data_IF_997665697791
#
_entry.id   IF_997665697791
#
_cell.length_a   1.000
_cell.length_b   1.000
_cell.length_c   1.000
_cell.angle_alpha   90.00
_cell.angle_beta   90.00
_cell.angle_gamma   90.00
#
_symmetry.space_group_name_H-M   'P 1'
#
loop_
_entity.id
_entity.type
_entity.pdbx_description
1 polymer ?
#
# COMPACT_ATOMS: atom_id res chain seq x y z
N UNK A 1 -5.32 21.91 5.26
CA UNK A 1 -6.45 21.33 4.33
C UNK A 1 -5.50 19.87 3.42
N UNK A 2 -5.25 18.63 3.42
CA UNK A 2 -4.35 17.90 2.63
C UNK A 2 -6.16 18.05 1.52
N UNK A 3 -5.82 18.27 0.27
CA UNK A 3 -6.69 17.77 -0.74
C UNK A 3 -6.77 16.09 -0.86
N UNK A 4 -8.00 15.82 -0.77
CA UNK A 4 -8.27 14.54 -0.83
C UNK A 4 -7.63 13.97 -2.67
N UNK A 5 -6.30 13.45 -2.91
CA UNK A 5 -6.12 13.11 -3.99
C UNK A 5 -6.66 11.68 -4.44
N UNK A 6 -8.27 11.62 -4.62
CA UNK A 6 -8.84 10.62 -5.68
C UNK A 6 -8.07 10.55 -6.70
N UNK A 7 -7.97 9.33 -7.25
CA UNK A 7 -8.20 9.02 -8.73
C UNK A 7 -9.05 9.48 -9.39
N UNK A 8 -9.03 10.18 -10.01
CA UNK A 8 -10.66 10.73 -10.74
C UNK A 8 -9.98 10.05 -12.44
N UNK A 9 -10.93 9.18 -12.90
CA UNK A 9 -11.02 9.48 -14.39
C UNK A 9 -12.02 10.28 -14.82
N UNK A 10 -11.64 10.92 -15.40
CA UNK A 10 -12.90 11.91 -16.32
C UNK A 10 -12.39 11.63 -17.86
N UNK A 11 -14.04 11.32 -18.24
CA UNK A 11 -13.98 10.08 -19.56
C UNK A 11 -14.33 11.38 -20.23
N UNK A 12 -13.75 12.44 -20.89
CA UNK A 12 -14.31 13.45 -21.84
C UNK A 12 -13.88 13.13 -23.53
N UNK A 13 -14.87 13.33 -23.49
CA UNK A 13 -14.81 13.30 -25.59
C UNK A 13 -14.91 11.63 -25.91
N UNK A 14 -14.90 10.48 -25.50
CA UNK A 14 -14.28 9.74 -25.31
C UNK A 14 -15.65 8.65 -26.41
N UNK A 15 -17.14 9.03 -26.43
CA UNK A 15 -18.44 8.22 -27.01
C UNK A 15 -18.19 8.69 -28.72
N UNK A 16 -18.66 8.05 -29.45
CA UNK A 16 -19.16 8.22 -30.44
C UNK A 16 -20.64 9.05 -30.52
N UNK A 17 -21.06 10.29 -31.40
CA UNK A 17 -21.74 11.37 -31.53
C UNK A 17 -23.09 10.41 -31.65
N UNK A 18 -23.22 9.37 -31.90
CA UNK A 18 -24.38 8.59 -31.95
C UNK A 18 -24.99 8.03 -30.29
N UNK A 19 -23.82 7.52 -29.83
CA UNK A 19 -23.93 7.09 -28.14
C UNK A 19 -24.03 8.24 -27.79
N UNK A 20 -23.69 9.83 -27.61
CA UNK A 20 -23.60 11.11 -26.92
C UNK A 20 -24.90 11.44 -27.43
N UNK A 21 -25.94 11.56 -28.38
CA UNK A 21 -27.10 11.52 -28.16
C UNK A 21 -28.05 10.82 -27.85
N UNK A 22 -27.88 9.43 -27.81
CA UNK A 22 -29.01 8.50 -27.52
C UNK A 22 -28.36 8.45 -25.62
N UNK A 23 -27.44 9.11 -25.29
CA UNK A 23 -27.21 9.03 -23.56
C UNK A 23 -28.00 10.69 -23.61
N UNK A 24 -27.85 11.34 -24.01
CA UNK A 24 -28.61 13.00 -23.79
C UNK A 24 -30.11 12.82 -24.12
N UNK A 25 -30.15 12.11 -24.74
CA UNK A 25 -32.03 11.52 -25.11
C UNK A 25 -32.84 10.94 -23.63
N UNK A 26 -32.11 10.51 -22.73
CA UNK A 26 -32.55 9.94 -21.82
C UNK A 26 -32.99 10.81 -20.78
N UNK A 27 -34.20 9.99 -19.58
CA UNK A 27 -34.24 11.12 -18.65
C UNK A 27 -33.16 11.00 -17.15
N UNK A 28 -33.19 12.11 -17.05
CA UNK A 28 -31.90 12.40 -15.82
C UNK A 28 -31.70 10.80 -14.82
N UNK A 29 -33.40 10.06 -14.74
CA UNK A 29 -32.80 9.33 -13.60
C UNK A 29 -31.94 7.97 -14.53
N UNK A 30 -32.67 7.79 -15.64
CA UNK A 30 -32.01 6.73 -16.52
C UNK A 30 -30.58 6.98 -16.42
N UNK A 31 -29.92 7.88 -17.31
CA UNK A 31 -28.40 8.49 -17.09
C UNK A 31 -28.01 8.26 -16.11
N UNK A 32 -28.42 8.60 -14.60
CA UNK A 32 -27.98 8.24 -13.41
C UNK A 32 -27.59 7.02 -13.20
N UNK A 33 -28.61 6.04 -13.78
CA UNK A 33 -28.62 4.67 -13.41
C UNK A 33 -27.76 4.20 -14.54
N UNK A 34 -27.61 4.77 -15.75
CA UNK A 34 -26.69 4.38 -17.07
C UNK A 34 -25.08 4.57 -16.20
N UNK A 35 -24.58 5.28 -15.88
CA UNK A 35 -23.72 5.98 -15.69
C UNK A 35 -23.22 5.01 -13.90
N UNK A 36 -23.75 4.64 -12.92
CA UNK A 36 -23.85 3.51 -12.01
C UNK A 36 -23.64 2.16 -12.61
N UNK A 37 -24.24 1.56 -13.59
CA UNK A 37 -23.86 0.77 -14.25
C UNK A 37 -22.65 0.48 -15.11
N UNK A 38 -22.46 0.99 -16.05
CA UNK A 38 -20.99 1.90 -16.53
C UNK A 38 -20.30 1.56 -14.95
N UNK A 39 -20.37 2.61 -14.28
CA UNK A 39 -19.01 2.43 -13.18
C UNK A 39 -19.02 0.86 -12.52
N UNK A 40 -20.05 0.03 -11.99
CA UNK A 40 -20.41 -1.77 -11.52
C UNK A 40 -19.25 -2.00 -12.73
N UNK A 41 -19.26 -1.90 -14.00
CA UNK A 41 -19.05 -2.66 -15.22
C UNK A 41 -17.24 -2.60 -15.05
N UNK A 42 -16.77 -1.25 -15.09
CA UNK A 42 -15.30 -0.72 -14.72
C UNK A 42 -14.72 -1.71 -14.08
N UNK A 43 -15.28 -1.36 -12.34
CA UNK A 43 -14.83 -1.96 -11.01
C UNK A 43 -14.86 -3.55 -11.48
N UNK A 44 -15.62 -4.01 -11.79
CA UNK A 44 -15.61 -5.47 -12.36
C UNK A 44 -14.57 -6.53 -13.13
N UNK A 45 -14.08 -5.12 -14.43
CA UNK A 45 -13.09 -5.59 -14.88
C UNK A 45 -11.86 -5.19 -13.98
N UNK A 46 -11.65 -4.21 -13.87
CA UNK A 46 -10.10 -3.73 -13.28
C UNK A 46 -10.01 -4.89 -11.85
N UNK A 47 -11.09 -5.14 -11.37
CA UNK A 47 -11.05 -6.75 -10.17
C UNK A 47 -10.83 -7.87 -11.07
N UNK A 48 -11.13 -8.15 -12.24
CA UNK A 48 -10.86 -9.10 -13.44
C UNK A 48 -9.25 -9.00 -13.73
N UNK A 49 -8.67 -8.23 -13.82
CA UNK A 49 -7.19 -8.13 -14.12
C UNK A 49 -6.52 -8.23 -13.15
N UNK A 50 -6.54 -7.42 -11.81
CA UNK A 50 -5.96 -8.04 -10.58
C UNK A 50 -6.14 -9.42 -9.98
N UNK A 51 -7.46 -10.21 -10.68
CA UNK A 51 -7.21 -11.70 -10.36
C UNK A 51 -6.55 -12.06 -11.21
N UNK A 52 -6.53 -11.60 -12.78
CA UNK A 52 -5.56 -12.51 -13.77
C UNK A 52 -4.24 -12.11 -13.28
N UNK A 53 -3.94 -10.93 -12.53
CA UNK A 53 -3.03 -10.48 -12.56
C UNK A 53 -1.97 -9.84 -14.06
N UNK A 54 -2.55 -9.10 -14.47
CA UNK A 54 -2.33 -8.65 -15.98
C UNK A 54 -2.79 -6.84 -15.54
N UNK A 55 -2.32 -6.43 -16.54
CA UNK A 55 -2.41 -4.88 -16.36
C UNK A 55 -3.56 -4.49 -17.67
N UNK A 56 -3.23 -3.40 -17.94
CA UNK A 56 -4.64 -2.81 -18.85
C UNK A 56 -4.12 -3.21 -20.19
N UNK A 57 -2.97 -4.12 -20.78
CA UNK A 57 -2.52 -4.52 -21.98
C UNK A 57 -2.41 -5.67 -22.06
N UNK A 58 -3.47 -6.47 -20.96
CA UNK A 58 -3.26 -7.74 -20.64
C UNK A 58 -1.72 -8.57 -20.50
N UNK A 59 -0.53 -7.74 -20.24
CA UNK A 59 0.57 -7.85 -20.26
C UNK A 59 0.57 -8.74 -18.17
N UNK A 60 1.57 -9.66 -18.06
CA UNK A 60 1.41 -10.01 -16.58
C UNK A 60 1.99 -9.42 -16.02
N UNK A 61 1.59 -8.72 -14.88
CA UNK A 61 2.44 -8.42 -13.59
C UNK A 61 3.73 -8.73 -13.29
N UNK A 62 4.39 -7.38 -13.37
CA UNK A 62 6.04 -7.81 -12.45
C UNK A 62 6.00 -8.53 -11.23
N UNK A 63 6.37 -10.00 -11.34
CA UNK A 63 6.60 -10.18 -9.99
C UNK A 63 6.64 -9.56 -8.52
N UNK A 64 6.93 -10.27 -7.81
CA UNK A 64 7.40 -9.15 -6.44
C UNK A 64 8.80 -9.61 -6.40
N UNK A 65 9.55 -9.01 -5.97
CA UNK A 65 10.91 -9.03 -5.52
C UNK A 65 11.54 -10.04 -4.82
N UNK A 66 10.66 -9.70 -3.81
CA UNK A 66 10.61 -11.25 -2.18
C UNK A 66 8.95 -11.24 -2.14
N UNK A 67 9.26 -13.52 -2.62
CA UNK A 67 8.21 -14.05 -2.17
C UNK A 67 7.98 -14.40 -0.74
N UNK A 68 8.06 -14.39 0.21
CA UNK A 68 7.73 -15.21 1.41
C UNK A 68 7.46 -16.65 1.07
N UNK A 69 8.19 -17.94 1.59
CA UNK A 69 8.13 -19.59 1.12
C UNK A 69 6.52 -19.70 1.71
N UNK A 70 5.82 -20.68 0.84
CA UNK A 70 4.18 -20.55 1.43
C UNK A 70 3.43 -19.43 0.28
N UNK A 71 3.66 -18.32 0.65
CA UNK A 71 2.74 -17.02 0.06
C UNK A 71 1.77 -17.95 -1.06
N UNK A 72 0.51 -17.74 -1.18
CA UNK A 72 -0.19 -18.07 -1.92
C UNK A 72 -1.00 -17.07 -2.35
N UNK A 73 -1.27 -15.36 -1.49
CA UNK A 73 -2.05 -14.54 -1.98
C UNK A 73 -1.51 -13.75 -3.21
N UNK A 74 -2.39 -13.45 -4.02
CA UNK A 74 -2.00 -13.09 -5.53
C UNK A 74 -1.72 -11.40 -4.87
N UNK A 75 -0.91 -10.46 -5.70
CA UNK A 75 -0.82 -9.13 -6.06
C UNK A 75 -1.92 -8.38 -5.39
N UNK A 76 -2.43 -7.27 -5.38
CA UNK A 76 -2.93 -6.01 -5.21
C UNK A 76 -4.26 -6.60 -4.87
N UNK A 77 -4.94 -7.65 -4.72
CA UNK A 77 -6.09 -8.28 -4.24
C UNK A 77 -6.73 -7.27 -2.84
N UNK A 78 -5.90 -6.79 -1.69
CA UNK A 78 -6.53 -6.21 -0.64
C UNK A 78 -6.97 -4.71 -1.61
N UNK A 79 -6.68 -3.86 -2.30
CA UNK A 79 -6.64 -3.14 -3.11
C UNK A 79 -8.21 -3.22 -4.06
N UNK A 80 -8.02 -4.14 -4.79
CA UNK A 80 -9.41 -4.83 -5.57
C UNK A 80 -10.58 -4.90 -4.96
N UNK A 81 -10.62 -5.78 -3.37
CA UNK A 81 -11.62 -5.71 -2.74
C UNK A 81 -11.87 -4.71 -2.29
N UNK A 82 -11.05 -3.43 -2.23
CA UNK A 82 -12.10 -2.15 -1.50
C UNK A 82 -12.37 -1.27 -2.63
N UNK A 83 -12.33 -1.65 -3.88
CA UNK A 83 -12.57 -0.70 -4.77
C UNK A 83 -14.31 -0.32 -4.76
N UNK A 84 -14.47 0.88 -4.80
CA UNK A 84 -15.95 0.92 -4.59
C UNK A 84 -16.87 2.04 -5.61
N UNK A 85 -17.43 2.08 -5.95
CA UNK A 85 -18.53 2.59 -7.34
C UNK A 85 -19.26 3.77 -6.06
N UNK A 86 -19.09 4.94 -6.50
CA UNK A 86 -19.87 5.66 -5.60
C UNK A 86 -20.69 7.10 -6.54
N UNK A 87 -21.86 7.29 -6.84
CA UNK A 87 -22.89 8.10 -7.45
C UNK A 87 -22.39 9.68 -7.41
N UNK A 88 -22.18 10.20 -8.10
CA UNK A 88 -21.90 11.61 -7.81
C UNK A 88 -23.33 12.28 -8.53
N UNK A 89 -23.38 14.02 -8.11
CA UNK A 89 -24.49 14.86 -8.50
C UNK A 89 -24.18 15.22 -9.88
N UNK A 90 -25.24 15.42 -11.09
CA UNK A 90 -24.82 15.28 -12.42
C UNK A 90 -24.38 14.44 -13.23
N UNK A 91 -25.26 12.95 -13.03
CA UNK A 91 -25.45 11.87 -13.51
C UNK A 91 -23.90 11.72 -14.09
N UNK A 92 -23.03 11.30 -12.93
CA UNK A 92 -21.83 11.32 -12.86
C UNK A 92 -21.45 9.80 -12.03
N UNK A 93 -20.40 9.44 -12.22
CA UNK A 93 -20.46 7.78 -10.92
C UNK A 93 -18.97 7.81 -11.18
N UNK A 94 -18.33 8.38 -10.24
CA UNK A 94 -17.00 7.80 -9.88
C UNK A 94 -16.35 6.29 -9.21
N UNK A 95 -15.58 5.72 -10.07
CA UNK A 95 -14.78 4.00 -9.33
C UNK A 95 -13.78 4.72 -8.96
N UNK A 96 -13.30 4.14 -7.24
CA UNK A 96 -11.92 4.46 -6.63
C UNK A 96 -12.21 3.74 -5.25
N UNK A 97 -11.43 4.49 -4.39
CA UNK A 97 -11.18 4.08 -3.15
C UNK A 97 -12.03 5.07 -1.86
N UNK A 98 -12.64 5.13 -1.36
CA UNK A 98 -13.13 6.17 -0.06
C UNK A 98 -12.25 6.19 1.27
N UNK A 99 -11.38 5.51 0.72
CA UNK A 99 -9.73 6.06 1.93
C UNK A 99 -8.73 6.26 1.46
N UNK A 100 -8.53 7.81 1.18
CA UNK A 100 -7.41 8.16 0.84
C UNK A 100 -6.36 7.76 0.86
N UNK A 101 -5.75 7.17 1.72
CA UNK A 101 -4.47 6.16 2.24
C UNK A 101 -4.68 4.95 0.92
N UNK A 102 -5.58 4.60 0.62
CA UNK A 102 -5.71 2.97 0.23
C UNK A 102 -5.64 4.03 -1.42
N UNK A 103 -6.32 5.25 -1.50
CA UNK A 103 -6.36 5.60 -3.03
C UNK A 103 -4.71 5.96 -3.55
N UNK A 104 -3.66 6.44 -2.28
CA UNK A 104 -2.46 6.89 -2.74
C UNK A 104 -1.77 5.36 -2.75
N UNK A 105 -1.90 4.35 -2.28
CA UNK A 105 -1.50 3.25 -2.18
C UNK A 105 -1.59 2.59 -3.81
N UNK A 106 -2.63 2.69 -4.07
CA UNK A 106 -3.53 2.04 -5.24
C UNK A 106 -2.63 3.31 -6.11
N UNK A 107 -2.76 4.45 -6.18
CA UNK A 107 -2.68 5.14 -7.35
C UNK A 107 -0.57 4.61 -7.74
N UNK A 108 0.17 4.59 -6.52
CA UNK A 108 1.32 4.62 -6.40
C UNK A 108 2.04 3.16 -7.32
N UNK A 109 0.86 1.65 -7.06
CA UNK A 109 1.07 0.54 -7.85
C UNK A 109 0.23 0.72 -9.03
N UNK A 110 -0.12 1.72 -9.35
CA UNK A 110 -0.61 1.56 -10.87
C UNK A 110 0.10 2.45 -11.71
N UNK A 111 0.63 3.34 -11.31
CA UNK A 111 1.83 4.71 -11.99
C UNK A 111 3.07 3.95 -11.72
N UNK A 112 3.21 2.93 -10.76
CA UNK A 112 4.87 2.67 -10.24
C UNK A 112 5.57 4.15 -9.99
N UNK A 113 6.23 3.84 -8.82
CA UNK A 113 6.74 5.04 -8.47
C UNK A 113 8.05 4.87 -7.70
N UNK A 114 9.09 5.68 -7.38
CA UNK A 114 9.80 5.15 -6.17
C UNK A 114 9.88 5.51 -4.81
N UNK A 115 9.87 5.02 -4.61
CA UNK A 115 9.36 5.54 -2.43
C UNK A 115 10.78 5.65 -2.04
N UNK A 116 10.84 6.92 -1.27
CA UNK A 116 12.18 7.12 -0.39
C UNK A 116 11.60 6.53 0.84
N UNK A 117 12.65 5.76 1.17
CA UNK A 117 12.76 5.60 2.58
C UNK A 117 13.61 5.49 3.68
N UNK A 118 13.50 6.29 4.82
CA UNK A 118 14.38 6.37 5.93
C UNK A 118 13.82 5.73 7.04
N UNK A 119 15.59 5.85 7.95
CA UNK A 119 15.59 5.21 8.99
C UNK A 119 14.68 5.68 10.30
N UNK A 120 14.78 7.03 10.02
CA UNK A 120 13.89 8.40 10.63
C UNK A 120 12.45 8.11 11.14
N UNK A 121 12.05 7.98 9.48
CA UNK A 121 10.44 7.62 9.33
C UNK A 121 10.74 6.04 9.95
N UNK A 122 10.84 5.43 10.25
CA UNK A 122 10.49 3.94 10.73
C UNK A 122 10.20 4.57 12.30
N UNK A 123 11.38 4.90 12.66
CA UNK A 123 11.57 5.09 14.22
C UNK A 123 9.82 6.04 14.69
N UNK A 124 10.12 6.97 13.68
CA UNK A 124 8.62 8.41 13.90
C UNK A 124 7.63 7.47 14.15
N UNK A 125 7.55 6.13 13.13
CA UNK A 125 6.38 4.88 13.21
C UNK A 125 5.87 4.76 13.88
N UNK A 126 6.93 3.73 14.33
CA UNK A 126 7.11 2.80 15.93
C UNK A 126 6.70 3.08 17.10
N UNK A 127 6.60 5.05 17.51
CA UNK A 127 6.24 5.19 18.65
C UNK A 127 7.53 4.91 19.61
N UNK A 128 7.32 5.35 21.06
CA UNK A 128 8.73 5.16 22.05
C UNK A 128 8.38 3.58 22.30
N UNK A 129 8.70 2.80 22.37
CA UNK A 129 8.65 0.98 22.70
C UNK A 129 8.89 1.37 23.67
N UNK A 130 8.30 1.18 24.80
CA UNK A 130 8.57 1.05 26.64
C UNK A 130 8.54 -0.29 26.64
N UNK A 131 8.53 -1.30 25.90
CA UNK A 131 8.85 -2.48 26.21
C UNK A 131 10.13 -2.87 26.59
N UNK A 132 10.78 -3.74 27.65
CA UNK A 132 11.71 -4.37 28.11
C UNK A 132 12.51 -5.37 27.47
N UNK A 133 13.76 -5.30 27.38
CA UNK A 133 14.14 -6.71 26.54
C UNK A 133 13.90 -8.10 26.80
N UNK A 134 13.24 -8.29 25.91
CA UNK A 134 12.60 -9.81 26.30
C UNK A 134 14.06 -11.11 26.93
N UNK A 135 13.87 -11.93 27.20
CA UNK A 135 14.55 -12.48 27.87
C UNK A 135 15.80 -13.25 26.39
N UNK A 136 14.93 -14.00 25.62
CA UNK A 136 15.66 -14.30 24.31
C UNK A 136 16.82 -12.93 23.83
N UNK A 137 16.48 -11.73 24.23
CA UNK A 137 17.03 -10.66 23.48
C UNK A 137 18.85 -10.73 24.41
N UNK A 138 18.66 -11.15 25.59
CA UNK A 138 18.95 -11.10 27.12
C UNK A 138 20.03 -12.04 26.77
N UNK A 139 19.79 -12.94 26.96
CA UNK A 139 20.19 -14.76 26.34
C UNK A 139 21.75 -14.67 25.61
N UNK A 140 20.52 -13.76 23.62
CA UNK A 140 21.89 -13.28 23.09
C UNK A 140 22.63 -12.40 22.97
N UNK A 141 22.25 -11.42 23.95
CA UNK A 141 23.55 -10.72 24.28
C UNK A 141 24.56 -10.97 25.21
N UNK A 142 24.41 -12.15 26.13
CA UNK A 142 25.47 -12.61 26.81
C UNK A 142 25.96 -13.69 25.65
N UNK A 143 25.37 -14.69 25.21
CA UNK A 143 25.99 -15.36 23.87
C UNK A 143 27.45 -14.59 23.16
N UNK A 144 26.69 -13.26 22.54
CA UNK A 144 27.88 -12.28 21.89
C UNK A 144 28.20 -11.54 22.33
N UNK A 145 28.47 -11.94 23.80
CA UNK A 145 29.78 -11.05 24.55
C UNK A 145 29.28 -9.58 25.42
N UNK A 146 27.99 -9.45 25.35
CA UNK A 146 27.94 -7.83 25.85
C UNK A 146 28.44 -7.86 27.30
N UNK A 147 29.38 -6.30 27.00
CA UNK A 147 29.63 -5.70 28.89
C UNK A 147 28.91 -4.71 28.98
N UNK A 148 29.15 -4.43 30.18
CA UNK A 148 28.39 -3.33 30.60
C UNK A 148 29.61 -2.38 31.16
N UNK A 149 29.98 -0.66 31.31
CA UNK A 149 30.58 -0.40 32.12
C UNK A 149 29.66 -0.17 33.41
N UNK A 150 30.91 0.05 34.31
CA UNK A 150 30.32 -0.34 36.08
C UNK A 150 31.55 0.37 36.69
N UNK A 151 30.95 1.49 37.54
CA UNK A 151 31.72 2.61 38.26
C UNK A 151 33.06 1.50 38.71
N UNK A 152 34.19 2.22 38.44
CA UNK A 152 35.39 1.48 39.79
C UNK A 152 35.33 1.74 40.98
N UNK A 153 35.04 0.66 42.26
CA UNK A 153 34.70 1.26 43.35
C UNK A 153 36.08 2.08 44.05
N UNK A 154 37.23 1.53 43.40
CA UNK A 154 38.24 2.10 43.73
C UNK A 154 38.71 3.68 43.11
N UNK A 155 38.26 5.06 43.75
CA UNK A 155 38.41 6.19 43.00
C UNK A 155 39.74 6.19 42.30
N UNK A 156 41.04 5.77 42.63
CA UNK A 156 42.34 5.77 42.19
C UNK A 156 42.30 5.13 40.51
N UNK A 157 41.61 4.33 40.48
CA UNK A 157 41.58 3.99 38.69
C UNK A 157 40.45 4.56 38.27
N UNK A 158 40.92 5.72 37.13
CA UNK A 158 39.88 6.41 36.05
C UNK A 158 39.62 6.03 35.04
N UNK A 159 40.03 3.99 34.97
CA UNK A 159 38.92 3.48 33.64
C UNK A 159 38.14 2.67 34.24
N UNK A 160 37.14 2.65 33.44
CA UNK A 160 35.57 1.85 33.72
C UNK A 160 36.13 0.46 33.91
N UNK A 161 35.27 -0.19 35.22
CA UNK A 161 35.56 -1.80 34.92
C UNK A 161 34.56 -2.34 34.16
N UNK A 162 34.63 -3.42 33.13
CA UNK A 162 33.88 -4.08 32.30
C UNK A 162 33.30 -5.34 32.67
N UNK A 163 32.18 -5.50 33.01
CA UNK A 163 31.38 -6.66 33.54
C UNK A 163 30.06 -7.25 32.55
N UNK A 164 29.79 -8.56 32.67
CA UNK A 164 28.94 -9.21 32.13
C UNK A 164 27.71 -9.10 32.39
N UNK A 165 26.61 -8.70 32.65
CA UNK A 165 25.44 -8.32 33.31
C UNK A 165 24.52 -9.88 32.75
N UNK A 166 23.75 -10.07 33.96
CA UNK A 166 23.17 -11.37 34.32
C UNK A 166 21.90 -10.87 33.34
N UNK A 167 20.98 -12.25 32.59
CA UNK A 167 19.79 -12.03 32.16
C UNK A 167 18.54 -11.55 33.09
N UNK A 168 18.57 -11.26 33.94
CA UNK A 168 17.65 -10.77 34.66
C UNK A 168 17.97 -8.79 34.93
N UNK A 169 19.36 -8.78 34.71
CA UNK A 169 19.39 -7.44 34.35
C UNK A 169 19.34 -6.46 33.50
N UNK A 170 19.84 -7.07 32.48
CA UNK A 170 19.36 -6.72 31.07
C UNK A 170 17.83 -6.70 30.75
N UNK A 171 17.15 -7.91 31.34
CA UNK A 171 15.65 -7.77 31.24
C UNK A 171 15.27 -6.30 31.89
N UNK A 172 15.82 -5.99 32.81
CA UNK A 172 14.98 -4.99 33.64
C UNK A 172 15.64 -3.39 33.65
N UNK A 173 16.75 -3.64 32.92
CA UNK A 173 18.30 -2.39 32.29
C UNK A 173 17.53 -1.68 30.71
N UNK A 174 17.60 -2.69 30.01
CA UNK A 174 17.65 -2.12 28.40
C UNK A 174 16.27 -2.46 28.25
N UNK A 175 15.93 -1.62 26.82
CA UNK A 175 14.84 -1.52 26.67
C UNK A 175 14.75 -2.37 25.30
N UNK A 176 13.32 -2.96 24.84
CA UNK A 176 13.41 -3.89 23.53
C UNK A 176 14.37 -3.33 22.30
N UNK A 177 14.57 -2.18 22.07
CA UNK A 177 15.18 -1.32 20.68
C UNK A 177 16.50 -0.96 21.39
N UNK A 178 16.77 -0.90 22.49
CA UNK A 178 18.51 -0.94 22.91
C UNK A 178 19.28 -2.39 22.70
N UNK A 179 18.40 -3.44 23.75
CA UNK A 179 19.29 -4.74 23.20
C UNK A 179 18.50 -5.34 21.81
N UNK A 180 18.09 -5.11 20.71
CA UNK A 180 18.03 -4.94 19.54
C UNK A 180 19.17 -4.35 18.78
N UNK A 181 19.35 -3.39 19.47
CA UNK A 181 20.42 -2.43 18.39
C UNK A 181 22.15 -3.06 19.01
N UNK A 182 22.13 -2.96 20.52
CA UNK A 182 23.27 -3.89 20.59
C UNK A 182 23.05 -5.44 20.45
N UNK A 183 22.51 -6.08 19.79
CA UNK A 183 22.86 -7.57 19.34
C UNK A 183 22.96 -7.54 18.12
N UNK A 184 22.65 -6.26 17.01
CA UNK A 184 22.89 -5.98 15.49
C UNK A 184 24.83 -5.33 15.46
N UNK A 185 25.12 -4.58 16.42
CA UNK A 185 26.10 -4.44 16.59
C UNK A 185 27.83 -5.28 16.86
N UNK A 186 27.03 -6.00 17.93
CA UNK A 186 28.09 -7.32 18.65
C UNK A 186 28.04 -8.25 17.44
N UNK A 187 26.94 -8.39 16.72
CA UNK A 187 27.54 -9.62 15.47
C UNK A 187 27.85 -8.29 14.11
N UNK A 188 28.89 -7.48 14.31
CA UNK A 188 29.08 -7.07 13.15
C UNK A 188 27.96 -6.54 11.99
N UNK A 189 26.91 -7.05 12.22
CA UNK A 189 25.63 -6.60 11.00
C UNK A 189 25.91 -5.00 10.78
N UNK A 190 25.90 -4.16 9.53
CA UNK A 190 26.18 -3.26 9.11
C UNK A 190 24.69 -2.48 9.52
N UNK A 191 24.44 -1.58 9.77
CA UNK A 191 23.23 -0.69 10.26
C UNK A 191 22.53 -0.62 9.19
N UNK A 192 22.81 -0.70 8.00
CA UNK A 192 22.11 -0.24 6.72
C UNK A 192 21.93 1.10 6.55
N UNK A 193 22.14 1.06 5.19
CA UNK A 193 21.85 2.84 4.96
C UNK A 193 20.64 3.59 5.34
N UNK A 194 20.81 4.92 5.86
CA UNK A 194 20.38 5.96 6.56
C UNK A 194 18.94 6.05 5.67
N UNK A 195 19.15 5.87 4.20
CA UNK A 195 18.17 6.31 3.28
C UNK A 195 17.84 5.63 2.34
N UNK A 196 17.09 4.90 2.01
CA UNK A 196 16.75 3.88 0.97
C UNK A 196 15.68 4.18 -0.11
N UNK A 197 15.37 3.81 -1.65
CA UNK A 197 14.69 4.06 -2.58
C UNK A 197 14.11 2.60 -2.84
N UNK A 198 12.85 2.47 -2.85
CA UNK A 198 11.82 1.23 -2.62
C UNK A 198 11.72 1.58 -4.55
N UNK A 199 11.98 1.34 -5.56
CA UNK A 199 11.43 1.01 -6.89
C UNK A 199 10.30 0.17 -7.09
N UNK A 200 9.24 0.81 -7.03
CA UNK A 200 7.91 -0.30 -7.15
C UNK A 200 7.78 0.17 -9.12
N UNK A 201 7.44 -1.12 -9.43
CA UNK A 201 7.09 -1.44 -10.80
C UNK A 201 5.43 -0.98 -10.96
N UNK A 202 5.06 -0.46 -12.48
CA UNK A 202 3.99 -0.04 -12.90
C UNK A 202 3.63 -1.06 -13.10
N UNK A 203 1.67 -1.06 -12.40
CA UNK A 203 1.18 -2.72 -12.59
C UNK A 203 -0.28 -1.54 -12.80
N UNK A 204 -0.46 -1.48 -14.65
CA UNK A 204 -1.72 -0.66 -15.04
C UNK A 204 -2.63 -1.61 -14.56
N UNK A 205 -3.59 -1.48 -13.73
CA UNK A 205 -4.58 -2.56 -13.19
C UNK A 205 -5.92 -1.55 -13.52
N UNK A 206 -5.60 -0.42 -13.01
CA UNK A 206 -7.00 0.77 -12.69
C UNK A 206 -6.83 1.78 -14.25
N UNK A 207 -7.46 1.79 -14.82
CA UNK A 207 -7.89 2.36 -16.14
C UNK A 207 -8.25 2.16 -17.24
N UNK A 208 -8.84 2.88 -18.36
CA UNK A 208 -9.30 2.29 -19.72
C UNK A 208 -8.31 2.57 -20.54
N UNK A 209 -8.44 0.72 -21.40
CA UNK A 209 -7.22 0.63 -22.24
C UNK A 209 -7.46 1.48 -23.73
N UNK A 210 -8.72 1.60 -24.02
CA UNK A 210 -9.01 2.60 -25.02
C UNK A 210 -10.21 2.91 -25.20
N UNK A 211 -10.75 4.08 -25.95
CA UNK A 211 -11.88 4.50 -26.43
C UNK A 211 -13.04 3.10 -26.80
N UNK A 212 -12.62 2.72 -27.65
CA UNK A 212 -13.68 1.30 -28.04
C UNK A 212 -14.43 0.34 -27.25
N UNK A 213 -12.96 -0.11 -26.11
CA UNK A 213 -13.84 -0.26 -24.87
C UNK A 213 -15.33 0.35 -24.32
N UNK A 214 -14.91 1.52 -23.89
CA UNK A 214 -16.32 2.42 -23.26
C UNK A 214 -17.51 2.34 -24.13
N UNK A 215 -17.16 2.77 -25.24
CA UNK A 215 -18.08 2.86 -26.57
C UNK A 215 -18.74 1.63 -26.53
N UNK A 216 -18.47 0.46 -26.57
CA UNK A 216 -18.80 -0.94 -26.46
C UNK A 216 -19.91 -1.22 -25.16
N UNK A 217 -19.23 -0.59 -24.03
CA UNK A 217 -19.89 -0.80 -22.70
C UNK A 217 -20.78 0.14 -22.59
N UNK A 218 -20.61 1.14 -23.11
CA UNK A 218 -22.26 1.87 -23.30
C UNK A 218 -22.99 1.63 -24.34
N UNK A 219 -23.08 1.43 -25.28
CA UNK A 219 -23.71 0.63 -26.64
C UNK A 219 -24.66 -0.24 -25.70
N UNK A 220 -23.50 -1.28 -25.32
CA UNK A 220 -24.19 -2.92 -24.81
C UNK A 220 -25.33 -2.02 -23.48
N UNK A 221 -24.97 -0.98 -22.86
CA UNK A 221 -26.02 -0.99 -21.63
C UNK A 221 -26.59 -0.32 -21.60
N UNK A 222 -26.73 1.13 -23.15
CA UNK A 222 -28.33 1.79 -23.03
C UNK A 222 -29.19 0.73 -23.75
N UNK A 223 -29.53 -0.31 -24.44
CA UNK A 223 -30.81 -0.86 -24.41
C UNK A 223 -31.69 -1.67 -22.92
N UNK A 224 -30.31 -1.93 -22.25
CA UNK A 224 -30.40 -2.82 -21.34
C UNK A 224 -31.24 -1.65 -20.04
N UNK A 225 -31.09 -0.78 -20.17
CA UNK A 225 -31.71 0.40 -19.21
C UNK A 225 -32.66 0.58 -19.71
N UNK A 226 -32.91 0.95 -20.72
CA UNK A 226 -34.50 1.19 -21.76
C UNK A 226 -35.26 0.40 -21.56
N UNK A 227 -35.25 -1.33 -21.67
CA UNK A 227 -36.18 -2.11 -21.43
C UNK A 227 -36.01 -2.78 -19.92
N UNK A 228 -35.53 -1.64 -19.31
CA UNK A 228 -35.63 -1.94 -18.01
C UNK A 228 -35.88 -1.13 -16.97
N UNK A 229 -36.68 -0.84 -17.05
CA UNK A 229 -37.64 0.64 -16.63
C UNK A 229 -37.54 1.09 -14.98
N UNK A 230 -36.82 0.08 -14.55
CA UNK A 230 -37.19 -0.23 -12.64
C UNK A 230 -35.49 -0.35 -12.00
#
# INVERSE_FOLDING_TARGET
MARKQAISLTVEGMLDVQTQLAMLSLPPKLQARLMNRVGLRLRSQWRQRVRKQSDLHDSPFQPRKFRKQGQKKRMLTGLAKRMGVKRLVGNAAEVGWGNAKTAMIASVHNAGMTLRGGADQLSRQKGKNTLMATRFQAKRLRVLGYKRAVQNPDKKRRKPRFMRPGVAWIEANLSYDQAGLLIRLLKGDDPGPAKWDIKLPGREFFGIANQQEVNELVTYLIPQILNSPR
#
